data_IF_889744205189
#
_entry.id   IF_889744205189
#
_cell.length_a   1.000
_cell.length_b   1.000
_cell.length_c   1.000
_cell.angle_alpha   90.00
_cell.angle_beta   90.00
_cell.angle_gamma   90.00
#
_symmetry.space_group_name_H-M   'P 1'
#
loop_
_entity.id
_entity.type
_entity.pdbx_description
1 polymer ?
#
# COMPACT_ATOMS: atom_id res chain seq x y z
N UNK A 1 -3.21 23.40 21.13
CA UNK A 1 -4.24 23.07 21.02
C UNK A 1 -4.26 21.65 20.71
N UNK A 2 -4.89 20.98 21.01
CA UNK A 2 -5.39 19.77 20.53
C UNK A 2 -6.45 20.02 19.27
N UNK A 3 -5.41 19.73 18.64
CA UNK A 3 -6.03 19.78 16.54
C UNK A 3 -6.81 18.29 16.95
N UNK A 4 -8.16 18.29 16.93
CA UNK A 4 -8.89 17.14 16.40
C UNK A 4 -8.39 16.27 15.13
N UNK A 5 -8.06 15.21 15.30
CA UNK A 5 -7.49 14.24 14.31
C UNK A 5 -8.27 14.51 12.62
N UNK A 6 -7.93 14.34 12.24
CA UNK A 6 -8.13 15.14 10.43
C UNK A 6 -8.93 13.09 9.79
N UNK A 7 -8.36 12.75 10.58
CA UNK A 7 -8.88 11.03 10.32
C UNK A 7 -9.74 10.40 11.07
N UNK A 8 -10.96 10.18 10.77
CA UNK A 8 -12.02 9.69 11.66
C UNK A 8 -11.29 8.35 12.42
N UNK A 9 -12.23 8.00 13.80
CA UNK A 9 -12.19 6.70 14.24
C UNK A 9 -11.78 5.57 13.81
N UNK A 10 -10.89 4.40 13.43
CA UNK A 10 -10.83 3.53 12.10
C UNK A 10 -10.10 2.61 12.84
N UNK A 11 -11.00 1.30 12.97
CA UNK A 11 -10.09 0.18 13.70
C UNK A 11 -10.03 -0.54 12.08
N UNK A 12 -8.41 -1.31 11.88
CA UNK A 12 -7.47 -1.96 11.01
C UNK A 12 -7.74 -3.09 10.94
N UNK A 13 -8.16 -4.06 10.35
CA UNK A 13 -7.34 -5.14 10.16
C UNK A 13 -6.03 -5.17 8.93
N UNK A 14 -4.59 -5.28 9.71
CA UNK A 14 -3.84 -5.43 8.90
C UNK A 14 -3.13 -6.79 8.77
N UNK A 15 -3.18 -7.25 7.35
CA UNK A 15 -2.93 -8.52 7.29
C UNK A 15 -1.61 -8.49 6.36
N UNK A 16 -0.33 -8.82 6.84
CA UNK A 16 0.92 -8.85 6.11
C UNK A 16 2.11 -9.27 6.93
N UNK A 17 3.29 -9.83 6.22
CA UNK A 17 4.27 -10.35 6.95
C UNK A 17 4.61 -9.25 8.16
N UNK A 18 5.59 -10.07 9.39
CA UNK A 18 5.97 -9.28 10.13
C UNK A 18 7.73 -9.84 10.19
N UNK A 19 8.15 -8.76 11.01
CA UNK A 19 9.64 -9.09 11.10
C UNK A 19 10.43 -8.21 12.85
N UNK A 20 11.08 -9.60 12.77
CA UNK A 20 11.46 -8.99 14.61
C UNK A 20 12.78 -7.56 14.38
N UNK A 21 13.39 -7.76 13.62
CA UNK A 21 14.32 -6.33 12.98
C UNK A 21 14.25 -5.70 11.43
N UNK A 22 14.37 -4.34 11.77
CA UNK A 22 14.37 -4.16 10.01
C UNK A 22 12.59 -3.44 9.91
N UNK A 23 12.24 -2.92 8.80
CA UNK A 23 11.05 -2.12 8.34
C UNK A 23 10.44 -2.65 7.43
N UNK A 24 9.50 -3.92 7.64
CA UNK A 24 8.51 -4.26 6.22
C UNK A 24 7.65 -4.88 7.05
N UNK A 25 6.56 -4.87 5.78
CA UNK A 25 4.98 -5.53 6.65
C UNK A 25 4.36 -5.08 7.57
N UNK A 26 3.62 -5.89 8.44
CA UNK A 26 2.84 -5.06 9.33
C UNK A 26 3.80 -4.18 10.89
N UNK A 27 5.04 -4.49 11.22
CA UNK A 27 5.42 -3.88 11.21
C UNK A 27 5.99 -2.09 10.75
N UNK A 28 5.65 -2.17 9.57
CA UNK A 28 5.73 -0.40 9.07
C UNK A 28 4.12 -0.23 9.11
N UNK A 29 3.38 -1.53 8.61
CA UNK A 29 1.55 -0.60 8.47
C UNK A 29 1.28 -0.47 9.84
N UNK A 30 1.51 -1.13 10.75
CA UNK A 30 0.80 -0.87 12.19
C UNK A 30 1.27 0.43 12.67
N UNK A 31 2.63 0.48 12.77
CA UNK A 31 3.59 1.99 12.85
C UNK A 31 2.64 3.35 12.66
N UNK A 32 2.50 3.03 11.25
CA UNK A 32 1.81 4.90 9.98
C UNK A 32 0.80 4.44 10.77
N UNK A 33 -0.07 3.24 11.09
CA UNK A 33 -1.95 3.19 10.89
C UNK A 33 -2.30 3.79 12.61
N UNK A 34 -1.33 3.20 13.32
CA UNK A 34 -1.44 3.81 14.85
C UNK A 34 -1.14 5.18 14.67
N UNK A 35 0.39 5.59 14.51
CA UNK A 35 0.42 7.43 14.60
C UNK A 35 0.14 7.67 13.60
N UNK A 36 -1.38 7.69 12.97
CA UNK A 36 -2.31 8.40 12.21
C UNK A 36 -3.81 8.95 13.16
N UNK A 37 -3.71 7.53 14.65
CA UNK A 37 -4.56 7.21 15.34
C UNK A 37 -5.71 6.44 15.15
N UNK A 38 -5.28 5.06 14.35
CA UNK A 38 -6.04 4.15 14.18
C UNK A 38 -5.24 3.08 14.98
N UNK A 39 -6.69 2.48 15.71
CA UNK A 39 -7.20 1.25 16.11
C UNK A 39 -6.47 -0.42 15.08
N UNK A 40 -5.75 -0.81 15.33
CA UNK A 40 -4.97 -1.71 14.94
C UNK A 40 -4.69 -3.21 14.76
N UNK A 41 -5.62 -4.27 14.26
CA UNK A 41 -5.40 -5.38 15.19
C UNK A 41 -4.21 -6.10 13.71
N UNK A 42 -3.42 -6.95 13.92
CA UNK A 42 -2.57 -7.26 13.04
C UNK A 42 -2.60 -8.84 13.30
N UNK A 43 -2.38 -9.62 12.29
CA UNK A 43 -2.62 -10.54 11.43
C UNK A 43 -1.32 -11.11 10.68
N UNK A 44 -0.73 -11.44 11.28
CA UNK A 44 1.10 -11.91 10.74
C UNK A 44 0.58 -13.00 9.98
N UNK A 45 1.17 -12.91 8.32
CA UNK A 45 1.17 -14.29 7.72
C UNK A 45 2.62 -14.77 7.80
N UNK A 46 3.94 -14.10 8.15
CA UNK A 46 5.09 -14.57 8.34
C UNK A 46 5.55 -13.87 9.47
N UNK A 47 6.17 -14.54 10.35
CA UNK A 47 6.65 -14.63 11.53
C UNK A 47 8.63 -14.73 10.99
N UNK A 48 8.71 -13.42 10.52
CA UNK A 48 10.37 -13.18 10.25
C UNK A 48 10.65 -14.18 8.95
N UNK A 49 11.17 -15.46 9.74
CA UNK A 49 11.37 -16.78 8.52
C UNK A 49 10.40 -17.79 8.43
N UNK A 50 9.58 -17.18 9.24
CA UNK A 50 8.31 -18.82 9.75
C UNK A 50 7.12 -18.22 9.21
N UNK A 51 6.81 -19.18 8.15
CA UNK A 51 5.20 -18.61 7.56
C UNK A 51 4.07 -19.33 8.33
N UNK A 52 2.87 -18.37 8.45
CA UNK A 52 1.81 -18.86 9.15
C UNK A 52 0.75 -19.74 8.37
N UNK A 53 0.31 -21.00 8.34
CA UNK A 53 -0.15 -21.79 7.85
C UNK A 53 -1.97 -21.45 7.57
N UNK A 54 -2.63 -21.77 6.12
CA UNK A 54 -4.00 -21.31 5.84
C UNK A 54 -4.47 -21.36 6.82
N UNK A 55 -4.71 -22.58 7.79
CA UNK A 55 -5.43 -23.14 9.25
C UNK A 55 -5.23 -22.18 10.37
N UNK A 56 -3.44 -21.76 10.40
CA UNK A 56 -3.62 -21.31 11.89
C UNK A 56 -4.29 -19.38 11.16
N UNK A 57 -3.92 -18.70 10.40
CA UNK A 57 -4.34 -17.70 9.68
C UNK A 57 -6.24 -17.85 9.96
N UNK A 58 -6.69 -18.75 10.03
CA UNK A 58 -8.21 -19.17 9.91
C UNK A 58 -8.85 -19.27 11.31
N UNK A 59 -8.24 -19.77 11.85
CA UNK A 59 -7.88 -19.73 13.99
C UNK A 59 -7.82 -18.92 14.85
N UNK A 60 -7.20 -17.58 13.93
CA UNK A 60 -6.48 -16.22 14.52
C UNK A 60 -8.05 -15.87 14.15
N UNK A 61 -8.90 -16.05 13.04
CA UNK A 61 -9.70 -15.10 12.43
C UNK A 61 -10.70 -15.28 13.56
N UNK A 62 -11.29 -16.72 13.50
CA UNK A 62 -12.27 -17.32 14.29
C UNK A 62 -11.70 -16.74 15.74
N UNK A 63 -10.84 -17.21 16.32
CA UNK A 63 -11.12 -16.41 17.61
C UNK A 63 -11.24 -15.12 17.73
N UNK A 64 -11.26 -13.70 16.68
CA UNK A 64 -11.50 -12.34 16.71
C UNK A 64 -12.96 -12.29 16.99
N UNK A 65 -13.52 -13.50 15.74
CA UNK A 65 -15.26 -13.58 15.69
C UNK A 65 -15.38 -13.91 17.18
N UNK A 66 -14.97 -14.93 17.51
CA UNK A 66 -15.61 -15.55 19.03
C UNK A 66 -15.65 -14.33 20.16
N UNK A 67 -14.43 -13.42 20.11
CA UNK A 67 -14.39 -12.63 21.42
C UNK A 67 -14.65 -11.34 20.79
N UNK A 68 -15.96 -11.13 19.84
CA UNK A 68 -16.34 -9.94 19.27
C UNK A 68 -15.32 -8.97 19.13
N UNK A 69 -14.50 -9.20 18.32
CA UNK A 69 -13.40 -8.42 17.88
C UNK A 69 -13.20 -7.88 16.46
N UNK A 70 -14.27 -8.53 15.45
CA UNK A 70 -14.03 -8.58 14.48
C UNK A 70 -15.08 -8.08 13.47
N UNK A 71 -14.90 -6.05 14.37
CA UNK A 71 -15.68 -4.91 13.98
C UNK A 71 -14.80 -4.08 12.98
N UNK A 72 -13.93 -4.53 12.33
CA UNK A 72 -13.57 -3.89 11.05
C UNK A 72 -14.31 -2.77 10.11
N UNK A 73 -13.58 -1.16 10.55
CA UNK A 73 -13.53 -0.58 9.24
C UNK A 73 -13.02 -0.66 7.92
N UNK A 74 -11.69 -1.20 8.18
CA UNK A 74 -10.57 -0.94 6.97
C UNK A 74 -9.99 -2.23 7.08
N UNK A 75 -9.73 -3.18 6.07
CA UNK A 75 -8.90 -4.21 6.17
C UNK A 75 -7.61 -3.61 5.12
N UNK A 76 -6.61 -3.70 5.38
CA UNK A 76 -5.31 -3.65 4.39
C UNK A 76 -4.54 -4.91 4.45
N UNK A 77 -4.71 -5.69 3.35
CA UNK A 77 -3.60 -7.16 2.69
C UNK A 77 -2.32 -6.74 2.27
N UNK A 78 -1.17 -7.37 2.47
CA UNK A 78 -0.32 -6.91 1.63
C UNK A 78 0.78 -8.42 1.31
N UNK A 79 1.95 -8.67 1.79
CA UNK A 79 2.65 -9.94 1.81
C UNK A 79 1.63 -11.14 2.07
N UNK A 80 1.60 -11.89 1.29
CA UNK A 80 1.21 -13.62 1.53
C UNK A 80 2.02 -14.55 0.87
N UNK A 81 2.77 -15.10 1.26
CA UNK A 81 3.99 -16.01 0.51
C UNK A 81 3.22 -17.27 0.12
N UNK A 82 1.73 -17.67 0.07
CA UNK A 82 1.11 -18.85 -0.52
C UNK A 82 -0.25 -18.81 -0.97
N UNK A 83 -0.67 -19.65 -2.16
CA UNK A 83 -1.98 -19.44 -2.70
C UNK A 83 -2.71 -19.69 -1.70
N UNK A 84 -2.87 -20.99 -0.50
CA UNK A 84 -3.90 -21.40 0.12
C UNK A 84 -4.18 -20.02 1.29
N UNK A 85 -3.04 -19.90 1.51
CA UNK A 85 -2.89 -18.12 2.68
C UNK A 85 -3.90 -16.69 1.97
N UNK A 86 -3.47 -17.06 0.39
CA UNK A 86 -4.28 -15.75 -0.43
C UNK A 86 -5.57 -16.00 -0.09
N UNK A 87 -6.31 -17.29 -0.16
CA UNK A 87 -7.64 -17.97 -0.38
C UNK A 87 -8.14 -17.75 0.86
N UNK A 88 -7.52 -18.07 1.57
CA UNK A 88 -8.02 -17.50 3.21
C UNK A 88 -8.13 -16.30 3.58
N UNK A 89 -6.98 -15.23 3.55
CA UNK A 89 -7.52 -13.82 3.19
C UNK A 89 -8.49 -13.90 2.62
N UNK A 90 -8.62 -13.94 1.95
CA UNK A 90 -9.67 -13.81 0.96
C UNK A 90 -11.16 -14.04 1.22
N UNK A 91 -11.06 -15.04 1.72
CA UNK A 91 -12.61 -15.58 2.57
C UNK A 91 -12.58 -14.64 4.23
N UNK A 92 -11.56 -14.03 4.57
CA UNK A 92 -11.78 -12.66 5.41
C UNK A 92 -12.35 -11.70 5.10
N UNK A 93 -11.45 -11.09 3.71
CA UNK A 93 -12.31 -10.16 3.14
C UNK A 93 -13.90 -10.31 2.89
N UNK A 94 -14.17 -11.43 2.26
CA UNK A 94 -15.83 -11.80 1.87
C UNK A 94 -16.44 -11.77 2.92
N UNK A 95 -16.01 -12.18 4.03
CA UNK A 95 -16.86 -12.25 5.91
C UNK A 95 -16.81 -10.96 5.72
N UNK A 96 -15.90 -10.12 6.35
CA UNK A 96 -16.21 -8.69 6.63
C UNK A 96 -16.94 -7.55 5.62
N UNK A 97 -16.96 -8.24 4.05
CA UNK A 97 -17.92 -7.34 3.37
C UNK A 97 -19.36 -7.64 3.65
N UNK A 98 -19.34 -9.06 3.95
CA UNK A 98 -20.90 -9.45 4.00
C UNK A 98 -21.76 -9.07 4.63
N UNK A 99 -20.85 -8.71 6.36
CA UNK A 99 -21.18 -8.72 7.33
C UNK A 99 -21.77 -6.86 7.54
N UNK A 100 -20.84 -6.22 6.20
CA UNK A 100 -21.44 -5.02 5.77
C UNK A 100 -22.44 -4.57 5.15
N UNK A 101 -23.01 -5.59 4.52
CA UNK A 101 -23.49 -5.39 2.99
C UNK A 101 -25.07 -4.61 3.21
N UNK A 102 -25.57 -4.51 4.29
CA UNK A 102 -27.12 -3.52 4.69
C UNK A 102 -26.19 -2.26 5.11
N UNK A 103 -25.15 -2.19 5.13
CA UNK A 103 -24.13 -0.72 5.22
C UNK A 103 -23.38 -0.47 4.48
N UNK A 104 -23.14 -0.01 3.22
CA UNK A 104 -22.39 0.21 1.81
C UNK A 104 -21.30 1.39 2.65
N UNK A 105 -20.27 1.63 2.46
CA UNK A 105 -19.09 2.18 2.39
C UNK A 105 -18.85 1.94 3.97
N UNK A 106 -19.43 1.25 4.85
CA UNK A 106 -18.98 1.25 6.09
C UNK A 106 -17.72 -0.16 6.24
N UNK A 107 -17.14 -0.93 5.29
CA UNK A 107 -16.02 -1.92 5.27
C UNK A 107 -14.97 -1.39 3.89
N UNK A 108 -14.18 -1.30 4.19
CA UNK A 108 -13.38 -1.15 2.76
C UNK A 108 -11.96 -1.58 3.03
N UNK A 109 -11.83 -2.43 2.17
CA UNK A 109 -10.64 -3.45 1.80
C UNK A 109 -9.47 -3.01 0.42
N UNK A 110 -8.51 -2.31 1.34
CA UNK A 110 -7.27 -2.02 0.45
C UNK A 110 -5.95 -3.39 0.20
N UNK A 111 -5.85 -4.17 -0.75
CA UNK A 111 -5.09 -5.01 -1.31
C UNK A 111 -4.39 -4.65 -1.88
N UNK A 112 -2.29 -4.59 -1.07
CA UNK A 112 -1.05 -4.92 -1.96
C UNK A 112 -0.84 -6.07 -2.77
N UNK A 113 -1.27 -6.54 -3.78
CA UNK A 113 -1.00 -7.78 -3.79
C UNK A 113 0.66 -8.28 -4.28
N UNK A 114 1.36 -8.46 -3.64
CA UNK A 114 2.90 -8.30 -3.26
C UNK A 114 3.00 -9.98 -3.97
N UNK A 115 3.43 -9.92 -5.16
CA UNK A 115 4.06 -11.27 -5.73
C UNK A 115 5.48 -10.78 -6.39
N UNK A 116 6.07 -9.91 -6.57
CA UNK A 116 6.95 -9.38 -7.25
C UNK A 116 7.53 -8.35 -7.67
N UNK A 117 8.99 -7.77 -8.42
CA UNK A 117 9.54 -6.35 -8.74
C UNK A 117 10.23 -6.32 -9.49
N UNK A 118 10.65 -5.69 -10.37
CA UNK A 118 11.58 -5.68 -11.77
C UNK A 118 11.87 -6.91 -12.29
N UNK A 119 10.59 -7.40 -13.07
CA UNK A 119 10.30 -8.75 -13.56
C UNK A 119 10.38 -9.76 -12.93
N UNK A 120 10.71 -9.98 -11.37
CA UNK A 120 10.81 -11.20 -10.96
C UNK A 120 10.04 -11.55 -9.78
N UNK A 121 9.29 -12.41 -9.58
CA UNK A 121 8.53 -13.33 -8.98
C UNK A 121 8.98 -13.89 -7.68
N UNK A 122 8.96 -13.41 -6.27
CA UNK A 122 9.36 -13.38 -5.13
C UNK A 122 8.28 -14.76 -4.67
N UNK A 123 6.77 -14.81 -4.98
CA UNK A 123 6.31 -15.96 -4.37
C UNK A 123 6.29 -16.84 -5.59
N UNK A 124 5.55 -18.06 -5.04
CA UNK A 124 4.71 -19.68 -5.41
C UNK A 124 4.36 -19.00 -6.75
N UNK A 125 4.67 -19.79 -7.42
CA UNK A 125 3.72 -19.49 -8.90
C UNK A 125 2.06 -19.51 -9.21
N UNK A 126 1.80 -20.41 -8.23
CA UNK A 126 0.57 -20.59 -7.61
C UNK A 126 -0.06 -19.36 -7.25
N UNK A 127 0.38 -18.41 -6.41
CA UNK A 127 0.10 -17.25 -5.30
C UNK A 127 -0.80 -16.01 -7.04
N UNK A 128 -0.59 -16.27 -8.39
CA UNK A 128 -0.20 -15.34 -9.03
C UNK A 128 -1.85 -15.56 -9.34
N UNK A 129 -2.12 -16.52 -9.83
CA UNK A 129 -3.95 -17.49 -9.75
C UNK A 129 -4.82 -17.38 -9.36
N UNK A 130 -3.89 -17.30 -7.71
CA UNK A 130 -5.00 -17.20 -6.39
C UNK A 130 -5.10 -15.81 -6.40
N UNK A 131 -4.55 -14.64 -6.81
CA UNK A 131 -4.36 -13.37 -6.57
C UNK A 131 -5.70 -12.88 -7.89
N UNK A 132 -5.40 -13.57 -9.47
CA UNK A 132 -6.80 -12.92 -9.61
C UNK A 132 -7.84 -13.83 -9.80
N UNK A 133 -8.30 -14.56 -8.94
CA UNK A 133 -9.32 -15.48 -8.42
C UNK A 133 -9.71 -14.29 -6.97
N UNK A 134 -8.80 -13.64 -6.81
CA UNK A 134 -9.04 -12.49 -5.48
C UNK A 134 -9.49 -11.64 -5.55
N UNK A 135 -8.71 -10.61 -6.43
CA UNK A 135 -8.92 -9.45 -6.51
C UNK A 135 -10.38 -8.37 -6.83
N UNK A 136 -10.71 -9.02 -7.42
CA UNK A 136 -12.18 -8.73 -7.35
C UNK A 136 -13.15 -8.53 -6.19
N UNK A 137 -12.99 -8.83 -5.32
CA UNK A 137 -13.81 -9.05 -3.92
C UNK A 137 -12.82 -7.54 -3.39
N UNK A 138 -11.61 -6.89 -3.86
CA UNK A 138 -11.26 -5.61 -3.09
C UNK A 138 -11.24 -4.84 -3.24
N UNK A 139 -11.66 -3.33 -2.70
CA UNK A 139 -12.17 -2.14 -3.20
C UNK A 139 -10.88 -1.24 -4.03
N UNK A 140 -9.55 -1.43 -3.29
CA UNK A 140 -8.35 -0.55 -3.77
C UNK A 140 -7.48 -1.68 -3.83
N UNK A 141 -6.74 -1.57 -5.42
CA UNK A 141 -5.92 -2.71 -5.43
C UNK A 141 -4.19 -1.46 -5.50
N UNK A 142 -3.19 -2.03 -4.99
CA UNK A 142 -2.10 -1.12 -5.19
C UNK A 142 -0.71 -1.97 -6.10
N UNK A 143 -1.18 -2.04 -6.82
CA UNK A 143 -0.10 -3.19 -7.31
C UNK A 143 1.91 -1.80 -8.26
N UNK A 144 2.35 -2.67 -7.95
CA UNK A 144 3.80 -1.80 -9.04
C UNK A 144 3.22 -2.27 -10.51
N UNK A 145 4.28 -1.13 -11.22
CA UNK A 145 4.13 -1.83 -12.40
C UNK A 145 4.11 -3.74 -12.88
N UNK A 146 4.97 -3.81 -12.37
CA UNK A 146 4.97 -5.52 -12.92
C UNK A 146 3.74 -6.66 -12.63
N UNK A 147 3.35 -6.21 -11.32
CA UNK A 147 2.05 -6.89 -10.37
C UNK A 147 1.32 -6.85 -11.76
N UNK A 148 0.87 -5.60 -12.10
CA UNK A 148 -0.36 -4.87 -12.97
C UNK A 148 -0.23 -5.69 -14.53
N UNK A 149 1.63 -6.02 -15.00
CA UNK A 149 0.88 -6.49 -16.21
C UNK A 149 0.86 -7.75 -15.69
N UNK A 150 1.11 -8.92 -14.80
CA UNK A 150 0.55 -9.94 -14.14
C UNK A 150 -1.14 -9.93 -14.41
N UNK A 151 -1.20 -9.41 -13.79
CA UNK A 151 -2.93 -9.36 -13.34
C UNK A 151 -3.68 -8.96 -14.53
N UNK A 152 -3.49 -7.92 -15.72
CA UNK A 152 -3.97 -7.49 -17.04
C UNK A 152 -3.75 -8.57 -17.70
N UNK A 153 -2.27 -8.82 -17.91
CA UNK A 153 -2.17 -9.67 -18.68
C UNK A 153 -1.46 -8.76 -20.13
N UNK A 154 -1.68 -7.39 -19.90
CA UNK A 154 -1.08 -6.24 -20.60
C UNK A 154 0.39 -5.87 -20.80
N UNK A 155 1.27 -5.90 -21.05
CA UNK A 155 2.88 -5.57 -21.30
C UNK A 155 2.42 -4.21 -21.09
N UNK A 156 3.18 -3.65 -20.04
CA UNK A 156 3.16 -2.21 -19.86
C UNK A 156 4.94 -1.28 -20.55
N UNK A 157 4.49 -0.99 -21.47
CA UNK A 157 5.83 -0.42 -21.90
C UNK A 157 5.85 1.54 -22.01
N UNK A 158 4.31 1.76 -22.08
CA UNK A 158 4.59 3.12 -22.02
C UNK A 158 2.93 3.66 -21.42
N UNK A 159 2.90 4.97 -21.49
CA UNK A 159 1.89 5.28 -20.74
C UNK A 159 0.35 4.92 -21.55
N UNK A 160 0.38 4.16 -22.62
CA UNK A 160 -1.20 3.99 -23.55
C UNK A 160 -1.16 2.56 -23.11
N UNK A 161 -0.34 1.91 -22.89
CA UNK A 161 -0.53 0.25 -22.62
C UNK A 161 -1.21 0.45 -20.46
N UNK A 162 -0.12 1.16 -20.23
CA UNK A 162 -0.70 1.50 -18.97
C UNK A 162 -1.86 1.55 -18.38
N UNK A 163 -2.53 3.04 -19.17
CA UNK A 163 -4.11 3.20 -19.52
C UNK A 163 -4.68 2.01 -19.89
N UNK A 164 -3.98 1.43 -20.92
CA UNK A 164 -4.90 -0.28 -21.18
C UNK A 164 -5.13 -1.37 -20.16
N UNK A 165 -3.77 -1.37 -19.36
CA UNK A 165 -3.65 -2.91 -18.22
C UNK A 165 -4.80 -1.93 -17.30
N UNK A 166 -4.87 -0.92 -16.38
CA UNK A 166 -5.79 -0.39 -15.78
C UNK A 166 -6.96 -0.62 -16.30
N UNK A 167 -7.54 -0.22 -17.52
CA UNK A 167 -8.89 -0.48 -18.11
C UNK A 167 -8.96 -1.89 -17.90
N UNK A 168 -8.11 -2.53 -18.36
CA UNK A 168 -8.67 -4.59 -18.23
C UNK A 168 -8.82 -4.75 -16.97
N UNK A 169 -8.27 -4.05 -16.01
CA UNK A 169 -8.62 -4.63 -14.14
C UNK A 169 -9.93 -4.36 -14.06
N UNK A 170 -10.22 -2.20 -13.98
CA UNK A 170 -11.64 -2.71 -13.79
C UNK A 170 -12.55 -3.40 -14.57
N UNK A 171 -12.40 -3.73 -16.23
CA UNK A 171 -13.42 -4.32 -17.06
C UNK A 171 -13.69 -6.06 -16.34
N UNK A 172 -12.24 -6.63 -16.42
CA UNK A 172 -12.35 -7.63 -15.94
C UNK A 172 -12.74 -8.19 -14.39
N UNK A 173 -11.98 -7.27 -13.60
CA UNK A 173 -12.40 -7.59 -12.30
C UNK A 173 -13.15 -6.74 -11.81
N UNK A 174 -13.52 -5.50 -11.86
CA UNK A 174 -14.04 -4.39 -11.36
C UNK A 174 -13.82 -4.13 -10.44
N UNK A 175 -12.60 -3.79 -10.00
CA UNK A 175 -12.36 -2.99 -8.96
C UNK A 175 -12.39 -1.45 -8.87
N UNK A 176 -13.30 -1.14 -7.61
CA UNK A 176 -13.38 0.40 -8.23
C UNK A 176 -12.02 1.26 -8.35
N UNK A 177 -10.94 1.14 -7.33
CA UNK A 177 -9.79 1.79 -7.51
C UNK A 177 -8.62 1.39 -7.52
N UNK A 178 -7.91 1.60 -8.37
CA UNK A 178 -6.36 0.96 -8.57
C UNK A 178 -5.39 1.99 -8.81
N UNK A 179 -4.19 2.31 -8.03
CA UNK A 179 -3.05 2.67 -7.68
C UNK A 179 -2.29 1.84 -8.02
N UNK A 180 -1.19 2.37 -9.33
CA UNK A 180 0.10 1.97 -9.56
C UNK A 180 1.11 2.66 -8.83
N UNK A 181 1.90 1.75 -8.23
CA UNK A 181 2.71 2.69 -6.68
C UNK A 181 4.06 3.31 -7.55
N UNK A 182 4.57 2.93 -8.57
CA UNK A 182 5.51 3.53 -9.39
C UNK A 182 5.98 2.97 -10.71
N UNK A 183 6.01 4.04 -11.41
CA UNK A 183 5.64 3.84 -13.04
C UNK A 183 7.04 4.84 -13.40
N UNK A 184 8.03 4.04 -13.82
CA UNK A 184 8.67 4.82 -14.53
C UNK A 184 9.22 4.60 -15.96
N UNK A 185 8.38 5.38 -17.07
CA UNK A 185 8.24 5.28 -18.27
C UNK A 185 8.64 6.62 -18.61
N UNK A 186 8.94 6.76 -20.14
CA UNK A 186 9.54 8.12 -20.56
C UNK A 186 7.96 9.03 -21.18
N UNK A 187 7.53 10.06 -20.66
CA UNK A 187 6.71 10.99 -20.79
C UNK A 187 6.84 12.53 -21.38
N UNK A 188 6.46 13.01 -22.08
CA UNK A 188 7.15 14.26 -22.19
C UNK A 188 6.91 15.10 -21.29
N UNK A 189 5.74 15.23 -20.33
CA UNK A 189 6.09 15.68 -18.24
C UNK A 189 6.95 15.33 -17.25
N UNK A 190 7.73 14.14 -17.89
CA UNK A 190 8.44 13.36 -16.88
C UNK A 190 9.54 13.90 -16.78
N UNK A 191 10.29 14.76 -16.06
CA UNK A 191 12.07 14.75 -16.69
C UNK A 191 12.96 13.76 -16.25
N UNK A 192 14.07 14.25 -16.31
CA UNK A 192 15.02 12.64 -15.58
C UNK A 192 14.97 12.49 -14.16
N UNK A 193 14.89 11.50 -13.71
CA UNK A 193 15.24 11.03 -12.25
C UNK A 193 13.72 11.82 -11.41
N UNK A 194 13.06 11.33 -12.17
CA UNK A 194 11.20 11.46 -11.46
C UNK A 194 10.67 10.07 -11.55
N UNK A 195 9.87 9.61 -11.00
CA UNK A 195 8.98 8.69 -10.82
C UNK A 195 7.21 9.35 -10.71
N UNK A 196 6.37 8.01 -11.62
CA UNK A 196 5.13 8.73 -10.95
C UNK A 196 4.20 7.43 -10.15
N UNK A 197 3.35 8.37 -9.95
CA UNK A 197 1.67 7.00 -9.51
C UNK A 197 0.93 7.63 -10.38
N UNK A 198 0.33 6.20 -10.77
CA UNK A 198 -0.73 6.74 -11.66
C UNK A 198 -2.26 5.77 -10.86
N UNK A 199 -3.09 7.08 -10.81
CA UNK A 199 -4.47 6.43 -10.08
C UNK A 199 -5.48 6.03 -11.18
N UNK A 200 -6.60 5.38 -10.87
CA UNK A 200 -7.41 5.57 -11.28
C UNK A 200 -8.90 5.40 -10.39
N UNK A 201 -10.05 5.46 -10.56
CA UNK A 201 -11.47 5.34 -9.90
C UNK A 201 -12.24 5.29 -11.45
N UNK A 202 -12.82 4.11 -11.39
CA UNK A 202 -13.65 3.84 -11.99
C UNK A 202 -15.44 4.37 -12.11
N UNK A 203 -15.53 4.74 -13.13
CA UNK A 203 -17.20 5.61 -13.47
C UNK A 203 -18.09 4.04 -13.11
N UNK A 204 -19.42 4.37 -12.89
CA UNK A 204 -20.65 3.52 -12.30
C UNK A 204 -20.57 2.24 -14.06
N UNK A 205 -19.50 3.29 -15.13
CA UNK A 205 -20.24 2.00 -16.21
C UNK A 205 -18.98 1.36 -16.39
N UNK A 206 -18.14 1.28 -15.72
CA UNK A 206 -16.41 0.51 -15.47
C UNK A 206 -15.31 1.65 -16.56
N UNK A 207 -15.90 2.48 -16.53
CA UNK A 207 -14.23 3.57 -17.23
C UNK A 207 -13.63 4.16 -16.43
N UNK A 208 -12.00 3.90 -16.89
CA UNK A 208 -11.21 4.85 -16.28
C UNK A 208 -11.29 6.08 -16.09
N UNK A 209 -11.21 6.85 -14.76
CA UNK A 209 -10.82 8.12 -14.90
C UNK A 209 -9.36 8.30 -13.91
N UNK A 210 -8.45 8.71 -14.93
CA UNK A 210 -7.06 8.98 -14.86
C UNK A 210 -6.24 10.00 -14.07
N UNK A 211 -5.80 9.74 -13.25
CA UNK A 211 -4.54 10.87 -12.60
C UNK A 211 -3.08 10.04 -12.96
N UNK A 212 -2.23 11.21 -12.92
CA UNK A 212 -1.14 10.62 -12.73
C UNK A 212 -0.18 11.90 -11.85
N UNK A 213 0.91 11.60 -10.32
CA UNK A 213 1.32 12.21 -9.68
C UNK A 213 3.07 12.24 -10.40
N UNK A 214 3.90 13.12 -10.02
CA UNK A 214 5.15 12.99 -10.79
C UNK A 214 5.97 13.84 -10.20
N UNK A 215 6.91 12.90 -9.34
CA UNK A 215 7.78 13.52 -8.12
C UNK A 215 9.17 12.77 -8.40
N UNK A 216 10.36 13.96 -7.93
CA UNK A 216 11.52 13.32 -8.12
C UNK A 216 11.68 11.98 -7.38
N UNK A 217 12.62 11.30 -8.15
CA UNK A 217 13.48 9.77 -7.46
C UNK A 217 14.36 10.39 -7.08
N UNK A 218 14.59 9.33 -5.62
CA UNK A 218 15.72 9.76 -4.78
C UNK A 218 16.53 8.52 -4.90
N UNK A 219 17.74 8.56 -5.36
CA UNK A 219 18.11 7.94 -5.70
C UNK A 219 19.36 7.20 -5.04
N UNK A 220 18.40 6.39 -3.83
CA UNK A 220 18.57 5.53 -3.03
C UNK A 220 17.67 4.23 -2.64
N UNK A 221 18.26 3.13 -2.50
CA UNK A 221 17.54 1.87 -1.85
C UNK A 221 16.70 1.88 -0.61
N UNK A 222 15.77 1.61 -0.62
CA UNK A 222 14.48 1.79 0.91
C UNK A 222 14.11 0.31 0.42
N UNK A 223 13.92 -0.18 2.02
CA UNK A 223 12.48 -1.63 1.66
C UNK A 223 11.43 -1.20 2.73
N UNK A 224 10.57 -1.57 2.48
CA UNK A 224 9.23 -1.64 2.78
C UNK A 224 8.39 -0.24 2.11
N UNK A 225 8.74 0.61 1.43
CA UNK A 225 8.18 2.08 0.89
C UNK A 225 6.74 1.08 0.34
N UNK A 226 6.43 0.11 -0.39
CA UNK A 226 5.05 -0.34 -0.61
C UNK A 226 3.97 -0.37 0.42
N UNK A 227 4.84 -1.26 1.09
CA UNK A 227 4.10 -1.46 2.83
C UNK A 227 3.73 0.47 3.66
N UNK A 228 4.58 1.16 3.19
CA UNK A 228 4.37 2.40 3.75
C UNK A 228 3.12 2.90 3.12
N UNK A 229 3.47 2.74 2.03
CA UNK A 229 2.58 3.40 0.56
C UNK A 229 0.70 2.83 0.98
N UNK A 230 1.27 1.65 1.46
CA UNK A 230 -0.90 0.88 1.64
C UNK A 230 -1.26 0.87 2.64
N UNK A 231 -0.26 1.24 3.63
CA UNK A 231 -0.92 1.89 4.83
C UNK A 231 -1.68 3.70 5.09
N UNK A 232 -0.74 4.41 4.69
CA UNK A 232 -0.84 5.71 4.21
C UNK A 232 -2.31 5.98 3.09
N UNK A 233 -2.52 5.35 2.38
CA UNK A 233 -3.07 5.21 0.69
C UNK A 233 -4.38 4.37 1.30
N UNK A 234 -4.54 3.97 2.40
CA UNK A 234 -5.83 3.20 2.52
C UNK A 234 -6.94 4.57 3.47
N UNK A 235 -5.86 5.18 4.45
CA UNK A 235 -6.61 5.80 5.64
C UNK A 235 -6.33 7.27 5.37
N UNK A 236 -5.53 8.07 4.34
CA UNK A 236 -5.70 9.28 4.31
C UNK A 236 -6.78 8.82 2.01
N UNK A 237 -7.07 7.59 2.26
CA UNK A 237 -8.73 7.60 1.32
C UNK A 237 -9.74 7.75 1.95
N UNK A 238 -9.87 6.81 3.32
CA UNK A 238 -10.65 7.33 4.19
C UNK A 238 -11.03 8.79 4.33
N UNK A 239 -9.76 9.53 4.70
CA UNK A 239 -9.49 10.88 5.00
C UNK A 239 -10.09 11.69 4.05
N UNK A 240 -10.34 11.35 3.01
CA UNK A 240 -10.43 12.20 1.99
C UNK A 240 -12.14 12.02 1.36
N UNK A 241 -12.42 10.57 2.11
CA UNK A 241 -13.67 10.46 1.76
C UNK A 241 -14.53 11.51 2.57
N UNK A 242 -14.01 11.06 3.71
CA UNK A 242 -14.95 11.86 4.96
C UNK A 242 -14.96 13.59 4.86
N UNK A 243 -14.35 14.04 3.93
CA UNK A 243 -13.83 15.30 3.76
C UNK A 243 -14.31 15.75 2.89
N UNK A 244 -14.72 14.89 1.94
CA UNK A 244 -16.09 14.86 0.86
C UNK A 244 -16.99 14.93 0.24
N UNK A 245 -17.82 14.28 1.11
CA UNK A 245 -19.59 14.90 1.14
C UNK A 245 -19.72 13.49 2.13
N UNK A 246 -21.50 13.91 2.83
CA UNK A 246 -21.55 12.19 3.51
C UNK A 246 -22.04 11.22 2.78
N UNK A 247 -22.53 11.92 1.75
CA UNK A 247 -23.49 10.60 0.97
C UNK A 247 -22.30 9.66 0.28
N UNK A 248 -20.73 10.26 0.24
CA UNK A 248 -19.73 9.23 -0.33
C UNK A 248 -19.44 7.74 0.70
N UNK A 249 -19.42 8.60 1.96
CA UNK A 249 -19.56 7.47 3.21
C UNK A 249 -19.99 6.31 3.35
N UNK A 250 -21.08 6.46 2.98
CA UNK A 250 -22.18 5.63 2.92
C UNK A 250 -22.70 5.24 1.44
N UNK A 251 -21.63 5.29 0.20
CA UNK A 251 -21.55 4.41 -0.80
C UNK A 251 -20.75 3.72 -1.28
N UNK A 252 -21.00 2.70 -1.49
CA UNK A 252 -20.35 0.95 -1.57
C UNK A 252 -18.80 1.37 -2.29
N UNK A 253 -17.86 0.83 -1.27
CA UNK A 253 -16.48 0.46 -2.04
C UNK A 253 -16.00 2.62 -2.60
N UNK A 254 -16.75 3.39 -1.42
CA UNK A 254 -16.58 4.96 -1.56
C UNK A 254 -16.74 5.21 -2.95
N UNK A 255 -17.12 4.70 -4.12
CA UNK A 255 -17.19 4.77 -5.69
C UNK A 255 -17.78 6.35 -5.78
N UNK A 256 -17.10 7.56 -6.23
CA UNK A 256 -17.83 8.85 -6.39
C UNK A 256 -18.47 8.67 -7.62
N UNK A 257 -18.89 9.70 -7.69
CA UNK A 257 -20.36 9.97 -8.92
C UNK A 257 -19.55 10.27 -9.68
N UNK A 258 -20.00 9.95 -11.25
CA UNK A 258 -19.39 10.13 -12.68
C UNK A 258 -18.89 11.37 -13.33
N UNK A 259 -19.59 12.70 -11.83
CA UNK A 259 -19.05 13.99 -12.75
C UNK A 259 -18.00 14.20 -12.03
N UNK A 260 -17.70 13.91 -11.05
CA UNK A 260 -15.74 14.02 -10.27
C UNK A 260 -14.96 13.73 -11.03
N UNK A 261 -14.32 14.70 -11.41
CA UNK A 261 -13.04 15.06 -12.05
C UNK A 261 -11.97 13.63 -11.50
N UNK A 262 -11.26 13.73 -12.11
CA UNK A 262 -10.07 12.75 -11.94
C UNK A 262 -9.56 13.37 -10.83
N UNK A 263 -8.49 14.32 -10.74
CA UNK A 263 -8.07 15.03 -10.23
C UNK A 263 -8.30 15.58 -8.91
N UNK A 264 -10.04 15.36 -8.34
CA UNK A 264 -11.04 15.95 -7.45
C UNK A 264 -11.22 14.53 -6.79
N UNK A 265 -11.11 13.57 -7.34
CA UNK A 265 -11.42 11.98 -6.75
C UNK A 265 -10.70 12.03 -5.20
N UNK A 266 -11.40 11.80 -4.14
CA UNK A 266 -10.51 11.03 -3.23
C UNK A 266 -9.39 10.43 -3.03
N UNK A 267 -9.40 9.71 -4.08
CA UNK A 267 -8.37 8.62 -4.51
C UNK A 267 -7.09 9.29 -4.97
N UNK A 268 -7.24 10.60 -5.59
CA UNK A 268 -6.19 11.76 -5.99
C UNK A 268 -5.77 12.51 -4.54
N UNK A 269 -6.29 13.13 -3.85
CA UNK A 269 -6.21 14.16 -2.72
C UNK A 269 -5.44 12.90 -1.84
N UNK A 270 -5.79 11.45 -1.09
CA UNK A 270 -5.21 10.83 -0.81
C UNK A 270 -3.23 10.48 -1.28
N UNK A 271 -3.77 10.34 -2.71
CA UNK A 271 -2.22 10.23 -3.20
C UNK A 271 -1.38 11.15 -3.53
N UNK A 272 -1.97 12.63 -3.39
CA UNK A 272 -1.11 13.33 -2.76
C UNK A 272 -0.14 13.79 -1.59
N UNK A 273 -1.01 13.52 -0.88
CA UNK A 273 -0.72 13.52 0.64
C UNK A 273 0.04 12.27 1.06
N UNK A 274 0.33 11.12 0.55
CA UNK A 274 1.17 10.09 0.55
C UNK A 274 2.36 10.32 0.03
N UNK A 275 2.47 11.11 -0.95
CA UNK A 275 3.48 11.16 -1.78
C UNK A 275 4.15 12.04 -1.01
N UNK A 276 4.01 13.18 -0.35
CA UNK A 276 4.20 13.99 0.71
C UNK A 276 4.99 13.88 1.88
N UNK A 277 4.10 12.56 2.65
CA UNK A 277 4.45 11.75 3.34
C UNK A 277 6.04 11.19 3.33
N UNK A 278 5.55 10.42 2.21
CA UNK A 278 7.04 9.37 1.83
C UNK A 278 7.92 10.17 1.93
N UNK A 279 8.01 11.12 0.38
CA UNK A 279 9.14 12.01 -0.17
C UNK A 279 9.72 12.57 0.77
N UNK A 280 9.21 12.99 2.25
CA UNK A 280 9.71 13.54 3.42
C UNK A 280 10.36 12.54 4.13
N UNK A 281 9.57 11.34 4.66
CA UNK A 281 10.18 10.46 5.09
C UNK A 281 11.38 9.74 4.10
N UNK A 282 11.08 9.39 3.50
CA UNK A 282 12.63 8.56 2.36
C UNK A 282 14.22 9.95 2.49
N UNK A 283 13.46 11.44 2.28
CA UNK A 283 14.29 12.20 1.98
C UNK A 283 15.55 12.73 3.42
N UNK A 284 14.59 12.25 4.38
CA UNK A 284 14.92 12.49 5.60
C UNK A 284 16.09 11.09 6.05
N UNK A 285 15.52 9.70 5.82
CA UNK A 285 16.25 8.06 5.65
C UNK A 285 17.51 8.32 4.84
N UNK A 286 17.25 8.99 3.66
CA UNK A 286 18.81 9.17 2.65
C UNK A 286 19.81 9.96 3.56
N UNK A 287 19.44 11.38 3.64
CA UNK A 287 20.51 12.50 5.22
C UNK A 287 20.87 11.09 6.25
N UNK A 288 19.96 10.30 6.64
CA UNK A 288 20.31 9.79 8.30
C UNK A 288 21.17 8.58 7.86
N UNK A 289 21.26 8.36 6.31
CA UNK A 289 21.85 6.55 6.50
C UNK A 289 23.62 6.45 7.05
N UNK A 290 24.02 7.94 6.15
CA UNK A 290 25.69 8.11 6.28
C UNK A 290 25.92 7.91 8.09
N UNK A 291 24.95 8.59 8.92
CA UNK A 291 25.33 8.65 10.32
C UNK A 291 25.32 6.55 11.09
N UNK A 292 23.95 6.17 10.22
CA UNK A 292 23.78 5.12 10.99
C UNK A 292 25.11 4.19 10.04
N UNK A 293 25.50 4.39 8.64
CA UNK A 293 26.90 3.28 8.39
C UNK A 293 28.26 4.09 9.42
N UNK A 294 28.13 5.16 9.57
CA UNK A 294 29.31 5.37 10.26
C UNK A 294 29.43 4.61 11.59
N UNK A 295 28.33 4.85 12.59
CA UNK A 295 28.05 4.24 13.41
C UNK A 295 28.44 2.77 13.97
N UNK A 296 27.51 1.86 12.66
CA UNK A 296 27.90 0.45 12.75
C UNK A 296 28.99 -0.05 12.49
N UNK A 297 29.65 0.43 11.56
CA UNK A 297 31.37 0.22 11.00
C UNK A 297 32.18 0.85 11.74
N UNK A 298 31.70 1.76 12.86
CA UNK A 298 32.63 2.17 14.13
C UNK A 298 32.49 0.71 15.15
N UNK A 299 31.42 0.20 15.26
CA UNK A 299 31.94 -1.27 16.09
C UNK A 299 32.31 -2.11 15.57
N UNK A 300 32.12 -2.22 14.10
CA UNK A 300 32.79 -3.51 13.76
C UNK A 300 34.53 -3.67 13.72
N UNK A 301 34.74 -4.88 14.06
CA UNK A 301 35.98 -5.67 14.20
C UNK A 301 36.88 -5.07 12.57
N UNK A 302 37.93 -4.68 12.63
CA UNK A 302 38.59 -4.80 11.38
C UNK A 302 38.36 -5.99 10.33
N UNK A 303 38.87 -7.16 10.70
CA UNK A 303 38.41 -8.13 9.70
C UNK A 303 36.66 -8.03 9.22
N UNK A 304 36.56 -7.51 10.00
CA UNK A 304 35.07 -7.25 9.19
C UNK A 304 34.38 -6.33 8.53
N UNK A 305 34.80 -5.65 8.46
CA UNK A 305 35.21 -4.07 7.65
C UNK A 305 35.72 -4.79 6.02
N UNK A 306 36.57 -5.55 6.03
CA UNK A 306 36.95 -5.65 4.49
C UNK A 306 35.81 -7.03 3.78
N UNK A 307 34.98 -7.37 4.95
CA UNK A 307 33.83 -8.55 4.62
C UNK A 307 32.64 -8.12 3.53
N UNK A 308 33.26 -8.39 2.17
CA UNK A 308 31.50 -7.91 1.27
C UNK A 308 30.20 -8.05 1.79
N UNK A 309 30.23 -8.90 1.98
CA UNK A 309 28.63 -9.70 2.98
C UNK A 309 28.53 -8.65 3.87
N UNK A 310 29.10 -8.72 4.99
CA UNK A 310 28.81 -7.61 5.99
C UNK A 310 28.93 -6.14 5.91
N UNK A 311 29.44 -5.48 4.44
CA UNK A 311 29.54 -4.56 4.61
C UNK A 311 28.22 -4.28 3.64
N UNK A 312 27.86 -4.95 2.98
CA UNK A 312 26.42 -4.98 2.56
C UNK A 312 25.01 -5.03 3.08
N UNK A 313 25.52 -5.66 4.16
CA UNK A 313 24.55 -5.53 5.38
C UNK A 313 24.06 -4.22 6.02
N UNK A 314 25.67 -3.66 6.53
CA UNK A 314 25.28 -2.90 7.03
C UNK A 314 24.78 -1.19 6.58
N UNK A 315 25.20 -1.59 4.31
CA UNK A 315 23.90 -1.06 3.80
C UNK A 315 22.89 -1.04 3.43
N UNK A 316 22.22 -2.18 3.85
CA UNK A 316 21.03 -2.84 3.99
C UNK A 316 20.62 -2.24 5.66
N UNK A 317 20.81 -2.02 6.59
CA UNK A 317 20.68 -1.83 8.03
C UNK A 317 20.64 0.15 7.75
N UNK A 318 21.78 0.37 6.76
CA UNK A 318 21.16 1.88 6.59
C UNK A 318 19.80 2.21 5.91
N UNK A 319 19.48 1.44 4.64
CA UNK A 319 17.95 2.17 3.95
C UNK A 319 16.87 1.40 4.99
N UNK A 320 17.11 0.88 5.83
CA UNK A 320 15.39 0.77 6.29
C UNK A 320 14.87 1.92 7.24
N UNK A 321 14.10 2.30 6.96
CA UNK A 321 13.09 3.51 7.04
C UNK A 321 12.96 3.83 8.27
N UNK A 322 13.61 5.33 8.62
CA UNK A 322 13.51 6.46 9.93
C UNK A 322 12.44 6.83 10.32
N UNK A 323 11.38 5.76 10.39
CA UNK A 323 9.85 6.37 10.48
C UNK A 323 9.75 6.86 12.07
N UNK A 324 9.85 6.37 12.82
CA UNK A 324 10.18 6.46 14.36
C UNK A 324 10.57 8.21 14.82
N UNK A 325 11.71 8.60 13.83
CA UNK A 325 12.22 9.69 14.26
C UNK A 325 11.67 10.78 12.93
N UNK A 326 10.79 10.06 11.85
CA UNK A 326 10.15 11.42 11.42
C UNK A 326 9.13 11.15 11.45
N UNK A 327 8.21 10.88 12.37
CA UNK A 327 6.76 10.96 12.60
C UNK A 327 5.79 12.04 11.91
N UNK A 328 6.39 13.44 12.12
CA UNK A 328 5.36 14.33 11.82
C UNK A 328 4.90 14.15 10.59
N UNK A 329 6.40 13.64 9.56
CA UNK A 329 6.08 13.64 8.17
C UNK A 329 5.01 13.07 8.10
N UNK A 330 4.53 11.97 8.45
CA UNK A 330 3.26 10.82 8.36
C UNK A 330 1.79 11.58 8.59
N UNK A 331 2.20 12.39 9.50
CA UNK A 331 0.90 12.68 10.18
C UNK A 331 1.05 14.30 9.60
N UNK A 332 1.56 15.14 9.47
CA UNK A 332 1.05 16.69 8.91
C UNK A 332 2.18 16.87 7.57
N UNK A 333 1.96 15.73 6.54
CA UNK A 333 2.52 16.00 5.12
C UNK A 333 3.05 17.41 4.67
N UNK A 334 3.93 17.99 3.97
CA UNK A 334 3.66 19.25 3.11
C UNK A 334 3.05 18.33 1.93
N UNK A 335 1.79 18.85 1.11
CA UNK A 335 1.32 18.31 -0.08
C UNK A 335 1.88 19.41 -1.61
N UNK A 336 2.69 18.61 -1.72
CA UNK A 336 4.05 19.81 -3.07
C UNK A 336 3.64 19.00 -4.38
N UNK A 337 3.46 18.21 -4.46
CA UNK A 337 3.22 16.79 -5.27
C UNK A 337 1.84 17.13 -5.63
N UNK A 338 0.81 17.19 -6.73
CA UNK A 338 -0.24 17.77 -7.53
C UNK A 338 -0.79 16.53 -8.61
N UNK A 339 -2.02 16.03 -8.38
CA UNK A 339 -2.51 15.13 -9.43
C UNK A 339 -3.00 16.24 -10.60
N UNK A 340 -2.30 15.08 -11.84
CA UNK A 340 -3.02 16.04 -12.70
C UNK A 340 -3.66 14.88 -13.86
N UNK A 341 -4.88 15.06 -14.23
CA UNK A 341 -5.76 14.12 -15.58
C UNK A 341 -4.79 14.02 -16.90
N UNK A 342 -5.16 12.62 -16.81
CA UNK A 342 -4.13 12.16 -18.07
C UNK A 342 -4.68 11.77 -19.17
#
# INVERSE_FOLDING_TARGET
MSTVPTIPDTRVLAVASHVVSGYVGNKIAVFVLQSLGCDVAALNTVQFRTRVSAQEIMDLWDGLKQSYLDDFDVMLSGYIPGAEAVDTVGKIGRELKDKSKDTPGKFFWALDPVMGDNGKIYVSPEVVPAYKRLIHDADLILPNQFEAELLSEVKINDMDSLRKAIQVLHDKYKVPHIVITSVNLEAPDHPPSHLSVVGSTMTSTGQARFFKIVFPSIDCYFSGTGDMFGALMVIRMREAVFNANEHLRHTASWLSDDSVSATELPLARAAEKVLGSMHEVLSKTCEGMKKVVERTTGDMKAEDRENETKVHLVKSKAAELQLVRNLDCLRMPVTQYQAKAM
#
